data_IF_619848077841
#
_entry.id   IF_619848077841
#
_cell.length_a   1.000
_cell.length_b   1.000
_cell.length_c   1.000
_cell.angle_alpha   90.00
_cell.angle_beta   90.00
_cell.angle_gamma   90.00
#
_symmetry.space_group_name_H-M   'P 1'
#
loop_
_entity.id
_entity.type
_entity.pdbx_description
1 polymer ?
#
# COMPACT_ATOMS: atom_id res chain seq x y z
N UNK A 1 39.19 -3.28 8.84
CA UNK A 1 38.31 -2.70 7.79
C UNK A 1 36.85 -2.95 7.84
N UNK A 2 35.97 -2.03 7.50
CA UNK A 2 34.75 -2.31 7.42
C UNK A 2 34.68 -3.77 6.75
N UNK A 3 33.71 -4.74 7.56
CA UNK A 3 32.99 -6.09 6.78
C UNK A 3 32.35 -5.04 5.20
N UNK A 4 32.78 -6.17 4.17
CA UNK A 4 32.15 -5.79 3.25
C UNK A 4 30.33 -6.61 2.90
N UNK A 5 29.98 -5.37 1.84
CA UNK A 5 28.07 -5.94 1.65
C UNK A 5 28.00 -7.49 1.07
N UNK A 6 27.13 -8.44 1.87
CA UNK A 6 26.67 -9.43 1.32
C UNK A 6 25.51 -9.83 0.63
N UNK A 7 25.16 -9.85 -0.14
CA UNK A 7 23.40 -10.58 -0.49
C UNK A 7 22.98 -11.55 -0.31
N UNK A 8 21.91 -12.13 -0.23
CA UNK A 8 21.43 -13.59 -0.25
C UNK A 8 19.93 -13.40 0.22
N UNK A 9 19.24 -14.52 -0.91
CA UNK A 9 17.80 -14.77 -1.09
C UNK A 9 17.68 -15.46 0.62
N UNK A 10 16.49 -14.82 0.72
CA UNK A 10 15.50 -15.30 2.12
C UNK A 10 15.11 -16.91 1.62
N UNK A 11 16.18 -17.55 2.61
CA UNK A 11 15.52 -19.17 2.02
C UNK A 11 14.91 -19.48 3.70
N UNK A 12 15.05 -18.62 4.63
CA UNK A 12 15.35 -19.38 6.05
C UNK A 12 13.85 -18.64 7.03
N UNK A 13 13.40 -19.59 7.32
CA UNK A 13 12.38 -18.54 8.76
C UNK A 13 12.75 -17.37 9.81
N UNK A 14 14.46 -17.51 10.03
CA UNK A 14 15.62 -16.71 10.72
C UNK A 14 15.76 -15.29 9.52
N UNK A 15 15.78 -15.88 7.98
CA UNK A 15 15.85 -14.78 7.18
C UNK A 15 15.05 -13.79 6.68
N UNK A 16 13.28 -14.41 7.10
CA UNK A 16 11.67 -13.97 7.19
C UNK A 16 12.07 -13.15 8.09
N UNK A 17 12.14 -13.78 9.20
CA UNK A 17 12.02 -12.46 10.47
C UNK A 17 13.21 -11.28 9.87
N UNK A 18 14.56 -11.40 9.34
CA UNK A 18 15.71 -10.17 9.90
C UNK A 18 14.94 -9.39 8.37
N UNK A 19 14.10 -9.93 7.23
CA UNK A 19 13.10 -9.15 6.40
C UNK A 19 12.10 -8.37 6.59
N UNK A 20 10.92 -8.98 7.82
CA UNK A 20 10.24 -8.61 8.67
C UNK A 20 10.37 -7.60 9.77
N UNK A 21 11.40 -7.74 10.54
CA UNK A 21 11.95 -6.71 11.63
C UNK A 21 12.77 -5.74 11.17
N UNK A 22 13.68 -5.40 9.69
CA UNK A 22 14.09 -4.27 9.72
C UNK A 22 13.86 -3.19 9.76
N UNK A 23 12.66 -2.75 9.35
CA UNK A 23 12.14 -1.36 9.21
C UNK A 23 11.97 -0.56 10.73
N UNK A 24 11.65 -1.82 11.46
CA UNK A 24 11.49 -1.67 12.93
C UNK A 24 12.60 -0.98 13.71
N UNK A 25 13.74 -1.65 13.54
CA UNK A 25 14.74 -1.13 13.52
C UNK A 25 15.87 0.18 13.02
N UNK A 26 15.21 -0.08 11.92
CA UNK A 26 15.78 1.39 10.67
C UNK A 26 15.07 2.74 11.73
N UNK A 27 14.03 2.59 11.83
CA UNK A 27 13.26 3.56 11.96
C UNK A 27 13.15 3.62 13.40
N UNK A 28 13.97 3.15 14.48
CA UNK A 28 13.82 3.41 15.88
C UNK A 28 14.06 4.44 16.22
N UNK A 29 12.93 5.55 16.92
CA UNK A 29 13.03 7.07 17.40
C UNK A 29 12.75 8.04 16.33
N UNK A 30 12.33 7.63 15.20
CA UNK A 30 11.64 8.13 14.41
C UNK A 30 10.21 8.46 14.55
N UNK A 31 9.91 9.40 15.25
CA UNK A 31 8.67 10.03 15.67
C UNK A 31 7.08 9.92 14.52
N UNK A 32 7.19 9.53 13.44
CA UNK A 32 6.10 9.95 12.08
C UNK A 32 6.19 8.72 11.96
N UNK A 33 7.84 7.72 12.12
CA UNK A 33 6.76 6.22 11.31
C UNK A 33 6.03 5.64 12.20
N UNK A 34 5.05 4.80 11.27
CA UNK A 34 3.91 4.02 11.61
C UNK A 34 4.51 2.90 11.45
N UNK A 35 4.39 2.11 12.58
CA UNK A 35 4.95 0.34 12.22
C UNK A 35 3.58 -0.20 12.21
N UNK A 36 3.71 -0.88 10.77
CA UNK A 36 3.01 -1.69 10.33
C UNK A 36 2.70 -2.87 11.14
N UNK A 37 1.47 -3.63 11.27
CA UNK A 37 1.28 -5.02 12.02
C UNK A 37 2.43 -6.02 11.80
N UNK A 38 3.16 -6.74 12.12
CA UNK A 38 3.83 -7.60 12.15
C UNK A 38 3.37 -9.18 11.21
N UNK A 39 2.37 -9.18 11.65
CA UNK A 39 1.35 -10.50 11.17
C UNK A 39 0.79 -9.61 9.78
N UNK A 40 0.60 -8.72 9.37
CA UNK A 40 0.25 -7.98 8.24
C UNK A 40 1.38 -8.16 7.37
N UNK A 41 2.48 -7.49 7.48
CA UNK A 41 3.75 -7.71 6.77
C UNK A 41 3.88 -9.42 6.45
N UNK A 42 4.06 -10.04 7.15
CA UNK A 42 3.97 -11.75 7.01
C UNK A 42 2.91 -12.39 6.11
N UNK A 43 1.81 -11.73 6.37
CA UNK A 43 0.71 -12.32 5.31
C UNK A 43 0.71 -11.48 4.30
N UNK A 44 1.17 -10.40 4.00
CA UNK A 44 1.25 -9.93 2.43
C UNK A 44 2.54 -10.38 1.72
N UNK A 45 3.42 -10.90 2.74
CA UNK A 45 4.43 -11.77 1.66
C UNK A 45 4.32 -13.12 1.31
N UNK A 46 3.06 -13.76 2.24
CA UNK A 46 3.16 -14.66 1.95
C UNK A 46 2.37 -15.42 0.61
N UNK A 47 2.68 -16.52 -0.08
CA UNK A 47 2.36 -17.32 -1.08
C UNK A 47 1.26 -18.11 -0.70
N UNK A 48 0.87 -18.25 0.44
CA UNK A 48 -0.30 -19.31 0.46
C UNK A 48 -1.01 -18.57 0.79
N UNK A 49 -1.49 -17.23 1.54
CA UNK A 49 -2.55 -16.73 2.26
C UNK A 49 -3.28 -15.22 1.34
N UNK A 50 -1.88 -14.53 0.89
CA UNK A 50 -2.16 -13.42 -0.55
C UNK A 50 -2.24 -13.65 -1.22
N UNK A 51 -3.90 -13.56 -2.17
CA UNK A 51 -3.90 -14.50 -3.38
C UNK A 51 -3.31 -12.89 -4.46
N UNK A 52 -3.02 -12.15 -4.13
CA UNK A 52 -2.04 -11.55 -5.38
C UNK A 52 -0.93 -12.59 -5.76
N UNK A 53 -0.31 -13.70 -4.78
CA UNK A 53 1.14 -14.49 -5.09
C UNK A 53 0.45 -15.30 -6.07
N UNK A 54 -1.09 -15.58 -6.59
CA UNK A 54 -1.48 -16.40 -7.59
C UNK A 54 -0.96 -16.36 -8.95
N UNK A 55 -0.92 -14.98 -9.16
CA UNK A 55 -0.54 -13.92 -10.54
C UNK A 55 0.81 -13.38 -10.70
N UNK A 56 1.55 -13.67 -9.76
CA UNK A 56 2.87 -12.64 -9.51
C UNK A 56 3.83 -13.52 -8.31
N UNK A 57 4.70 -14.16 -8.78
CA UNK A 57 6.19 -13.95 -8.23
C UNK A 57 7.16 -13.20 -7.75
N UNK A 58 7.96 -13.55 -6.37
CA UNK A 58 9.12 -12.35 -6.05
C UNK A 58 10.21 -13.52 -5.66
N UNK A 59 11.03 -12.84 -4.94
CA UNK A 59 12.82 -12.99 -4.43
C UNK A 59 12.66 -12.21 -3.21
N UNK A 60 12.89 -12.27 -2.51
CA UNK A 60 13.41 -11.48 -1.13
C UNK A 60 15.25 -11.56 -0.97
N UNK A 61 15.47 -10.77 -0.34
CA UNK A 61 16.96 -10.31 -0.65
C UNK A 61 17.05 -9.65 0.79
N UNK A 62 17.99 -10.23 1.61
CA UNK A 62 18.79 -9.32 2.71
C UNK A 62 20.23 -8.62 2.06
N UNK A 63 20.98 -7.66 2.45
CA UNK A 63 21.63 -7.00 2.35
C UNK A 63 22.24 -7.12 3.73
N UNK A 64 23.50 -7.51 4.21
CA UNK A 64 24.38 -7.84 5.53
C UNK A 64 25.85 -7.31 5.37
N UNK A 65 25.84 -6.56 6.45
CA UNK A 65 27.79 -6.77 6.86
C UNK A 65 27.64 -7.49 8.47
N UNK A 66 28.30 -8.34 8.08
CA UNK A 66 28.90 -10.01 8.93
C UNK A 66 27.24 -10.20 9.11
N UNK A 67 27.04 -10.19 10.55
CA UNK A 67 25.65 -10.79 11.17
C UNK A 67 24.51 -9.59 10.90
N UNK A 68 24.86 -8.13 10.85
CA UNK A 68 23.89 -7.72 10.93
C UNK A 68 23.32 -7.42 9.62
N UNK A 69 22.43 -7.48 9.33
CA UNK A 69 21.14 -7.05 8.24
C UNK A 69 21.03 -5.43 8.32
N UNK A 70 21.35 -5.14 6.78
CA UNK A 70 21.37 -3.20 6.62
C UNK A 70 20.70 -2.97 5.58
N UNK A 71 19.71 -4.16 4.98
CA UNK A 71 18.98 -3.17 3.72
C UNK A 71 17.87 -5.03 3.21
N UNK A 72 16.82 -4.88 2.75
CA UNK A 72 15.93 -5.55 2.33
C UNK A 72 15.56 -5.38 0.86
N UNK A 73 15.45 -6.11 -0.53
CA UNK A 73 14.36 -5.48 -1.00
C UNK A 73 13.72 -6.99 -1.72
N UNK A 74 12.42 -7.03 -2.45
CA UNK A 74 11.93 -7.46 -3.15
C UNK A 74 11.63 -7.57 -4.45
N UNK A 75 12.35 -8.67 -5.43
CA UNK A 75 12.15 -8.51 -7.15
C UNK A 75 10.65 -9.00 -7.49
N UNK A 76 9.82 -8.83 -7.95
CA UNK A 76 8.61 -9.23 -8.10
C UNK A 76 7.81 -9.17 -9.71
N UNK A 77 7.54 -9.81 -9.91
CA UNK A 77 7.20 -10.29 -11.49
C UNK A 77 5.70 -10.55 -11.11
N UNK A 78 4.49 -9.68 -11.86
CA UNK A 78 3.30 -9.54 -12.13
C UNK A 78 2.82 -9.60 -13.71
N UNK A 79 2.38 -11.57 -13.66
CA UNK A 79 1.80 -11.48 -14.61
C UNK A 79 0.59 -10.95 -15.27
N UNK A 80 -0.16 -10.50 -14.47
CA UNK A 80 -1.37 -9.67 -14.85
C UNK A 80 -1.23 -8.32 -15.01
N UNK A 81 -0.25 -7.24 -14.70
CA UNK A 81 0.51 -6.15 -14.82
C UNK A 81 0.62 -6.58 -16.29
N UNK A 82 1.46 -7.21 -16.67
CA UNK A 82 1.84 -7.40 -18.19
C UNK A 82 1.22 -7.55 -18.99
N UNK A 83 0.47 -8.47 -18.98
CA UNK A 83 -0.92 -8.74 -19.34
C UNK A 83 -1.82 -7.51 -19.75
N UNK A 84 -2.30 -6.56 -18.55
CA UNK A 84 -3.00 -5.34 -19.07
C UNK A 84 -2.21 -4.71 -19.48
N UNK A 85 -1.35 -3.92 -19.75
CA UNK A 85 -0.64 -2.89 -20.30
C UNK A 85 0.46 -3.22 -21.47
N UNK A 86 0.28 -4.47 -21.44
CA UNK A 86 1.27 -5.22 -22.51
C UNK A 86 2.66 -4.73 -22.63
N UNK A 87 3.12 -4.56 -21.20
CA UNK A 87 4.50 -4.70 -21.17
C UNK A 87 5.48 -5.45 -20.74
N UNK A 88 6.79 -5.58 -20.46
CA UNK A 88 7.99 -6.62 -19.61
C UNK A 88 8.39 -6.04 -18.72
N UNK A 89 7.59 -5.61 -17.43
CA UNK A 89 8.08 -4.90 -16.55
C UNK A 89 8.06 -5.49 -15.39
N UNK A 90 9.04 -5.84 -14.86
CA UNK A 90 9.30 -6.10 -13.73
C UNK A 90 9.27 -5.23 -12.33
N UNK A 91 9.37 -5.39 -10.89
CA UNK A 91 9.18 -4.47 -10.17
C UNK A 91 9.98 -4.77 -8.85
N UNK A 92 10.19 -3.62 -8.19
CA UNK A 92 11.44 -3.79 -6.76
C UNK A 92 10.39 -3.49 -5.81
N UNK A 93 10.43 -4.14 -4.51
CA UNK A 93 9.23 -3.66 -3.50
C UNK A 93 10.23 -3.83 -2.18
N UNK A 94 9.34 -3.81 -1.02
CA UNK A 94 9.20 -3.85 0.35
C UNK A 94 11.19 -3.42 0.26
N UNK A 95 11.45 -2.33 -0.45
CA UNK A 95 13.08 -1.72 -0.06
C UNK A 95 13.41 -0.87 1.06
N UNK A 96 14.11 -1.47 1.85
CA UNK A 96 14.68 -0.77 3.39
C UNK A 96 15.89 -0.95 3.26
N UNK A 97 16.76 0.49 3.74
CA UNK A 97 18.22 0.08 3.65
C UNK A 97 18.76 1.28 4.58
N UNK A 98 19.59 0.99 5.32
CA UNK A 98 20.63 1.78 5.93
C UNK A 98 21.38 2.84 5.20
N UNK A 99 21.09 3.98 5.16
CA UNK A 99 22.08 4.89 4.62
C UNK A 99 23.70 4.48 4.12
N UNK A 100 23.73 2.97 3.32
CA UNK A 100 24.81 2.64 2.72
C UNK A 100 24.43 2.51 1.46
N UNK A 101 25.19 3.67 0.38
CA UNK A 101 25.26 2.92 -1.32
C UNK A 101 25.85 1.63 -1.45
N UNK A 102 26.59 1.25 -0.66
CA UNK A 102 27.36 -0.08 -1.34
C UNK A 102 26.15 -0.96 -1.15
N UNK A 103 25.41 -0.99 -0.16
CA UNK A 103 24.21 -2.34 0.73
C UNK A 103 23.08 -2.02 -0.59
N UNK A 104 22.84 0.05 -0.71
CA UNK A 104 21.40 -0.51 -1.18
C UNK A 104 21.96 -1.09 -3.35
N UNK A 105 23.02 -0.55 -3.56
CA UNK A 105 23.57 -0.72 -5.12
C UNK A 105 23.63 -2.49 -5.13
N UNK A 106 24.14 -3.43 -4.07
CA UNK A 106 24.03 -4.78 -4.35
C UNK A 106 22.46 -4.96 -4.07
N UNK A 107 22.01 -4.62 -3.54
CA UNK A 107 20.32 -5.10 -3.29
C UNK A 107 19.53 -4.58 -4.44
N UNK A 108 20.02 -3.58 -5.32
CA UNK A 108 19.05 -3.43 -6.77
C UNK A 108 19.36 -4.26 -7.59
N UNK A 109 21.02 -4.71 -8.03
CA UNK A 109 21.90 -5.28 -8.67
C UNK A 109 20.96 -7.26 -8.41
N UNK A 110 20.99 -7.03 -7.45
CA UNK A 110 20.00 -8.77 -6.69
C UNK A 110 19.01 -8.51 -7.24
N UNK A 111 18.32 -7.57 -6.87
CA UNK A 111 16.55 -7.27 -7.61
C UNK A 111 16.74 -7.53 -9.08
N UNK A 112 17.44 -6.90 -9.94
CA UNK A 112 17.29 -6.81 -11.47
C UNK A 112 18.07 -8.17 -12.01
N UNK A 113 18.68 -9.05 -11.28
CA UNK A 113 18.73 -10.35 -11.85
C UNK A 113 18.23 -11.08 -11.52
N UNK A 114 17.23 -11.14 -10.15
CA UNK A 114 16.18 -11.66 -9.91
C UNK A 114 14.61 -11.20 -10.91
N UNK A 115 14.56 -10.49 -11.21
CA UNK A 115 14.01 -9.94 -12.33
C UNK A 115 13.74 -10.45 -13.46
N UNK A 116 15.07 -10.17 -14.19
CA UNK A 116 15.24 -11.16 -15.66
C UNK A 116 14.90 -12.45 -15.46
N UNK A 117 15.33 -13.26 -14.32
CA UNK A 117 14.86 -14.66 -13.82
C UNK A 117 13.42 -14.93 -13.59
N UNK A 118 12.53 -13.95 -13.12
CA UNK A 118 11.27 -14.19 -13.08
C UNK A 118 10.61 -14.03 -14.19
N UNK A 119 11.22 -12.94 -14.70
CA UNK A 119 10.66 -12.61 -15.69
C UNK A 119 11.59 -12.74 -17.42
N UNK A 120 11.52 -13.27 -17.96
CA UNK A 120 12.82 -13.59 -19.00
C UNK A 120 12.46 -12.75 -20.28
N UNK A 121 13.12 -11.68 -19.87
CA UNK A 121 13.10 -10.55 -21.11
C UNK A 121 12.33 -9.24 -20.51
N UNK A 122 12.58 -9.13 -19.67
CA UNK A 122 12.28 -8.46 -18.68
C UNK A 122 13.02 -6.84 -19.25
N UNK A 123 12.18 -5.84 -19.76
CA UNK A 123 13.28 -4.64 -20.18
C UNK A 123 13.15 -3.74 -18.88
N UNK A 124 12.18 -3.43 -18.16
CA UNK A 124 12.40 -2.31 -17.17
C UNK A 124 12.35 -2.74 -15.57
N UNK A 125 13.13 -2.42 -14.33
CA UNK A 125 12.57 -3.01 -13.28
C UNK A 125 11.95 -1.39 -12.30
N UNK A 126 10.88 -1.54 -12.01
CA UNK A 126 9.82 0.14 -11.66
C UNK A 126 9.47 -0.64 -10.08
N UNK A 127 9.54 0.37 -9.42
CA UNK A 127 9.24 0.54 -8.05
C UNK A 127 9.27 2.00 -7.43
N UNK A 128 9.21 1.69 -5.94
CA UNK A 128 8.83 0.45 -4.63
C UNK A 128 7.59 -0.05 -5.23
N UNK A 129 6.82 -1.00 -4.81
CA UNK A 129 5.65 -1.24 -4.74
C UNK A 129 5.61 -2.47 -3.74
N UNK A 130 4.50 -2.57 -2.88
CA UNK A 130 4.25 -3.02 -1.40
C UNK A 130 3.06 -4.09 -1.21
N UNK A 131 2.82 -5.16 -2.27
CA UNK A 131 3.38 -6.03 -3.24
C UNK A 131 3.34 -5.36 -4.35
N UNK A 132 2.02 -4.76 -4.94
CA UNK A 132 1.50 -4.68 -6.06
C UNK A 132 1.31 -2.94 -6.69
N UNK A 133 0.43 -2.69 -7.42
CA UNK A 133 0.49 -0.89 -7.90
C UNK A 133 -0.75 -0.86 -7.32
N UNK A 134 -1.52 -1.92 -7.16
CA UNK A 134 -3.05 -1.54 -5.70
C UNK A 134 -2.68 -1.13 -4.55
N UNK A 135 -1.40 -1.28 -4.31
CA UNK A 135 -0.91 -1.15 -2.50
C UNK A 135 -0.15 0.02 -2.36
N UNK A 136 1.42 0.09 -1.39
CA UNK A 136 1.61 1.16 -1.01
C UNK A 136 2.32 1.25 -2.31
N UNK A 137 2.78 2.56 -3.41
CA UNK A 137 3.84 2.19 -4.60
C UNK A 137 4.31 3.77 -4.46
N UNK A 138 5.35 4.16 -4.77
CA UNK A 138 6.56 4.74 -5.01
C UNK A 138 7.22 5.23 -3.50
N UNK A 139 8.25 6.28 -4.10
CA UNK A 139 9.13 6.62 -2.47
C UNK A 139 8.11 8.12 -2.33
N UNK A 140 8.27 8.37 -0.62
CA UNK A 140 7.77 9.61 -0.92
C UNK A 140 8.70 10.72 -1.01
N UNK A 141 8.55 11.89 -1.85
CA UNK A 141 9.58 12.98 -2.18
C UNK A 141 10.06 14.04 -1.64
N UNK A 142 8.37 14.45 -1.18
CA UNK A 142 8.27 15.40 -0.26
C UNK A 142 6.59 15.59 0.26
N UNK A 143 6.52 15.99 1.53
CA UNK A 143 5.72 16.70 1.91
C UNK A 143 5.25 18.13 1.76
N UNK A 144 4.76 18.64 0.99
CA UNK A 144 4.25 19.95 0.75
C UNK A 144 3.11 20.92 2.64
N UNK A 145 2.68 19.67 2.67
CA UNK A 145 1.78 19.83 3.70
C UNK A 145 2.45 19.53 5.55
N UNK A 146 1.77 20.00 5.90
CA UNK A 146 2.61 19.82 7.65
C UNK A 146 3.38 18.47 7.99
N UNK A 147 4.78 17.95 7.91
CA UNK A 147 5.37 17.35 8.73
C UNK A 147 4.36 15.91 10.06
N UNK A 148 4.71 14.81 9.50
CA UNK A 148 3.70 14.29 10.65
C UNK A 148 3.83 12.58 10.16
N UNK A 149 3.13 11.86 10.80
CA UNK A 149 3.14 10.62 10.06
C UNK A 149 2.21 10.17 9.39
N UNK A 150 2.59 9.32 8.28
CA UNK A 150 1.80 9.32 7.21
C UNK A 150 0.04 8.97 7.46
N UNK A 151 -0.93 8.98 6.43
CA UNK A 151 -2.34 8.73 6.29
C UNK A 151 -1.98 7.06 5.96
N UNK A 152 -2.86 6.42 6.81
CA UNK A 152 -3.31 5.26 6.29
C UNK A 152 -3.05 4.82 4.98
N UNK A 153 -2.57 4.03 4.23
CA UNK A 153 -1.80 3.42 3.43
C UNK A 153 -1.34 4.18 2.57
N UNK A 154 -0.31 5.07 3.23
CA UNK A 154 0.38 5.92 2.59
C UNK A 154 1.95 5.56 2.73
N UNK A 155 2.61 5.63 1.93
CA UNK A 155 4.15 5.21 1.59
C UNK A 155 5.08 6.38 2.76
N UNK A 156 5.69 5.64 3.56
CA UNK A 156 7.03 6.57 4.50
C UNK A 156 8.16 6.00 4.31
N UNK A 157 9.19 7.06 3.60
CA UNK A 157 10.69 6.25 3.74
C UNK A 157 11.36 7.93 4.17
N UNK A 158 12.84 7.57 4.67
CA UNK A 158 13.87 8.83 4.91
C UNK A 158 14.17 9.36 3.22
N UNK A 159 14.64 10.57 3.92
CA UNK A 159 14.73 11.26 2.26
C UNK A 159 15.87 10.86 1.78
N UNK A 160 17.31 9.94 2.04
CA UNK A 160 18.07 9.58 1.49
C UNK A 160 17.74 8.19 0.23
N UNK A 161 16.81 7.80 0.57
CA UNK A 161 16.20 7.03 0.23
C UNK A 161 16.23 7.05 -1.55
N UNK A 162 15.93 8.46 -2.33
CA UNK A 162 16.22 8.90 -3.58
C UNK A 162 17.46 9.04 -4.23
N UNK A 163 18.43 9.17 -3.00
CA UNK A 163 19.80 9.39 -3.32
C UNK A 163 20.78 7.91 -3.75
N UNK A 164 20.20 7.33 -2.82
CA UNK A 164 20.40 5.81 -2.69
C UNK A 164 19.81 5.16 -4.27
N UNK A 165 18.83 5.05 -4.39
CA UNK A 165 18.10 4.57 -6.19
C UNK A 165 18.52 5.49 -7.40
N UNK A 166 18.54 6.83 -7.03
CA UNK A 166 19.36 7.30 -8.12
C UNK A 166 21.44 7.12 -8.17
N UNK A 167 21.56 6.51 -7.49
CA UNK A 167 23.13 6.13 -7.15
C UNK A 167 23.16 4.89 -7.96
N UNK A 168 22.16 3.88 -7.52
CA UNK A 168 21.68 2.75 -8.56
C UNK A 168 21.50 2.80 -10.21
N UNK A 169 21.19 4.08 -10.20
CA UNK A 169 21.04 3.91 -11.62
C UNK A 169 19.44 4.33 -11.93
N UNK A 170 18.51 4.53 -11.08
CA UNK A 170 17.25 4.57 -10.99
C UNK A 170 16.85 6.02 -11.59
N UNK A 171 15.70 5.89 -12.46
CA UNK A 171 15.09 8.02 -12.51
C UNK A 171 13.87 7.73 -12.03
N UNK A 172 13.39 8.76 -12.08
CA UNK A 172 11.90 8.91 -11.69
C UNK A 172 11.21 8.78 -12.90
N UNK A 173 9.90 7.68 -12.44
CA UNK A 173 8.90 7.48 -13.87
C UNK A 173 7.83 8.20 -13.85
N UNK A 174 7.31 8.54 -12.28
CA UNK A 174 5.86 9.07 -12.34
C UNK A 174 5.81 9.95 -11.10
N UNK A 175 5.47 10.84 -10.81
CA UNK A 175 4.47 11.40 -9.19
C UNK A 175 3.12 11.35 -9.58
N UNK A 176 3.22 10.69 -7.70
CA UNK A 176 1.75 10.17 -7.74
C UNK A 176 1.23 11.30 -6.14
N UNK A 177 0.32 12.42 -6.56
CA UNK A 177 0.08 13.41 -5.32
C UNK A 177 -1.15 12.19 -4.42
N UNK A 178 -1.13 12.47 -3.32
CA UNK A 178 -2.45 12.50 -2.48
C UNK A 178 -2.32 14.44 -1.96
N UNK A 179 -3.56 14.69 -1.89
CA UNK A 179 -4.57 16.03 -1.56
C UNK A 179 -5.08 15.36 0.05
N UNK A 180 -4.44 16.69 0.76
CA UNK A 180 -5.10 16.98 2.00
C UNK A 180 -6.10 17.98 1.74
N UNK A 181 -7.33 18.08 2.18
CA UNK A 181 -8.16 19.03 2.27
C UNK A 181 -9.07 19.00 3.38
N UNK A 182 -8.86 20.28 3.94
CA UNK A 182 -9.61 20.68 5.43
C UNK A 182 -10.86 20.77 5.18
N UNK A 183 -11.43 20.10 5.85
CA UNK A 183 -13.38 20.41 6.10
C UNK A 183 -13.56 21.15 7.00
N UNK A 184 -13.85 22.61 6.57
CA UNK A 184 -14.84 23.21 6.91
C UNK A 184 -16.33 23.84 6.15
N UNK A 185 -16.93 24.71 7.54
CA UNK A 185 -17.93 24.48 7.37
C UNK A 185 -18.51 25.47 5.45
N UNK A 186 -17.78 26.46 4.42
CA UNK A 186 -17.35 26.33 3.99
C UNK A 186 -17.83 25.94 2.64
N UNK A 187 -16.76 25.20 3.10
CA UNK A 187 -16.83 23.79 1.68
C UNK A 187 -18.11 23.06 1.82
N UNK A 188 -18.15 22.93 3.18
CA UNK A 188 -19.70 22.01 3.47
C UNK A 188 -20.65 22.49 2.77
N UNK A 189 -20.83 23.47 2.81
CA UNK A 189 -22.11 24.32 2.16
C UNK A 189 -21.85 24.73 0.60
N UNK A 190 -20.90 24.64 0.02
CA UNK A 190 -20.45 24.40 -1.26
C UNK A 190 -20.69 23.14 -1.86
N UNK A 191 -20.52 22.21 -1.00
CA UNK A 191 -20.61 20.15 -1.72
C UNK A 191 -21.75 20.28 -1.43
N UNK A 192 -22.92 21.08 -0.47
CA UNK A 192 -23.99 20.74 -0.10
C UNK A 192 -24.94 20.85 -1.19
N UNK A 193 -25.25 22.42 -1.76
CA UNK A 193 -25.01 23.15 -3.11
C UNK A 193 -25.12 22.12 -4.12
N UNK A 194 -24.06 21.93 -4.72
CA UNK A 194 -23.44 20.78 -5.92
C UNK A 194 -24.46 19.61 -5.43
N UNK A 195 -24.57 18.69 -3.97
CA UNK A 195 -25.26 17.67 -4.47
C UNK A 195 -26.65 17.85 -4.25
N UNK A 196 -27.06 18.65 -3.70
CA UNK A 196 -28.32 18.97 -4.16
C UNK A 196 -28.97 19.28 -5.63
N UNK A 197 -28.08 19.94 -6.30
CA UNK A 197 -28.33 20.07 -8.21
C UNK A 197 -28.05 19.25 -8.52
N UNK A 198 -27.25 17.75 -8.25
CA UNK A 198 -26.73 16.78 -8.86
C UNK A 198 -28.11 15.67 -8.41
N UNK A 199 -28.75 15.70 -7.50
CA UNK A 199 -29.58 15.15 -6.72
C UNK A 199 -30.94 15.69 -7.80
N UNK A 200 -31.49 17.04 -8.28
CA UNK A 200 -32.49 17.56 -8.60
C UNK A 200 -32.22 16.94 -10.03
N UNK A 201 -31.41 16.95 -10.73
CA UNK A 201 -31.11 16.56 -12.30
C UNK A 201 -31.06 15.02 -12.84
N UNK A 202 -30.73 14.03 -11.71
CA UNK A 202 -30.53 13.09 -11.67
C UNK A 202 -31.76 12.29 -10.68
N UNK A 203 -32.98 12.08 -10.83
CA UNK A 203 -34.12 11.91 -9.58
C UNK A 203 -33.67 10.31 -9.49
N UNK A 204 -33.27 9.68 -11.02
CA UNK A 204 -33.68 8.20 -10.82
C UNK A 204 -32.18 7.11 -10.34
N UNK A 205 -31.27 8.54 -9.45
CA UNK A 205 -30.20 7.81 -8.71
C UNK A 205 -30.26 8.17 -7.17
N UNK A 206 -30.00 6.88 -7.04
CA UNK A 206 -30.45 6.41 -5.72
C UNK A 206 -28.93 6.52 -4.59
N UNK A 207 -28.71 7.47 -3.64
CA UNK A 207 -27.25 8.01 -2.57
C UNK A 207 -28.00 7.31 -1.31
N UNK A 208 -27.14 6.22 -1.17
CA UNK A 208 -26.79 5.31 0.09
C UNK A 208 -25.58 4.94 1.09
N UNK A 209 -25.47 4.92 2.38
CA UNK A 209 -24.49 4.05 2.34
C UNK A 209 -24.47 2.78 2.62
N UNK A 210 -23.30 2.06 3.08
CA UNK A 210 -23.32 0.55 2.75
C UNK A 210 -24.02 -0.16 4.01
N UNK A 211 -24.58 -1.29 3.93
CA UNK A 211 -25.45 -2.02 4.45
C UNK A 211 -24.60 -3.31 4.53
N UNK A 212 -23.96 -3.33 6.08
CA UNK A 212 -23.13 -3.95 6.80
C UNK A 212 -23.94 -5.73 7.05
N UNK A 213 -25.28 -5.25 7.06
CA UNK A 213 -26.24 -6.88 7.35
C UNK A 213 -26.40 -7.42 6.25
N UNK A 214 -25.80 -7.02 4.93
CA UNK A 214 -25.72 -7.43 3.39
C UNK A 214 -24.20 -7.49 2.63
N UNK A 215 -23.39 -7.15 3.28
CA UNK A 215 -22.15 -7.35 3.36
C UNK A 215 -21.44 -7.80 1.81
N UNK A 216 -22.01 -8.91 2.09
CA UNK A 216 -21.38 -10.04 0.76
C UNK A 216 -21.84 -9.13 -0.04
N UNK A 217 -23.07 -8.98 -0.67
CA UNK A 217 -24.33 -8.53 -2.05
C UNK A 217 -23.29 -6.82 -2.09
N UNK A 218 -23.26 -5.99 -0.94
CA UNK A 218 -22.46 -4.61 -0.92
C UNK A 218 -20.94 -4.93 -1.96
N UNK A 219 -20.43 -5.83 -1.43
CA UNK A 219 -18.87 -6.51 -2.19
C UNK A 219 -18.76 -6.90 -3.69
N UNK A 220 -20.25 -7.41 -3.96
CA UNK A 220 -20.14 -7.81 -5.39
C UNK A 220 -20.47 -6.60 -6.37
N UNK A 221 -21.16 -5.19 -5.67
CA UNK A 221 -21.44 -4.30 -5.99
C UNK A 221 -20.26 -2.92 -6.37
N UNK A 222 -19.19 -3.43 -5.52
CA UNK A 222 -17.93 -2.86 -5.20
C UNK A 222 -16.74 -3.58 -6.31
N UNK A 223 -17.24 -4.66 -6.75
CA UNK A 223 -16.43 -5.25 -7.77
C UNK A 223 -16.19 -4.94 -8.72
N UNK A 224 -17.79 -4.65 -8.96
CA UNK A 224 -18.18 -4.33 -10.74
C UNK A 224 -17.50 -2.71 -11.04
N UNK A 225 -17.74 -1.88 -9.68
CA UNK A 225 -17.44 -0.35 -9.78
C UNK A 225 -16.25 -0.41 -10.13
N UNK A 226 -15.36 -1.05 -9.41
CA UNK A 226 -14.27 -1.08 -8.74
C UNK A 226 -12.86 -0.75 -9.92
N UNK A 227 -13.18 -1.88 -10.47
CA UNK A 227 -12.55 -2.33 -11.94
C UNK A 227 -12.69 -1.51 -12.84
N UNK A 228 -14.15 -0.73 -13.09
CA UNK A 228 -14.45 -0.18 -14.40
C UNK A 228 -14.26 1.24 -14.34
N UNK A 229 -13.84 1.56 -12.95
CA UNK A 229 -13.92 2.86 -12.52
C UNK A 229 -12.41 3.31 -12.81
N UNK A 230 -11.24 2.06 -12.86
CA UNK A 230 -9.91 3.30 -12.89
C UNK A 230 -9.67 2.40 -13.50
N UNK A 231 -9.89 1.62 -14.64
CA UNK A 231 -9.10 0.93 -15.65
C UNK A 231 -8.07 1.60 -15.99
N UNK A 232 -8.48 3.29 -16.96
CA UNK A 232 -7.55 4.15 -17.46
C UNK A 232 -6.84 4.70 -16.58
N UNK A 233 -6.88 4.20 -15.23
CA UNK A 233 -5.40 5.11 -14.56
C UNK A 233 -3.92 4.38 -14.48
N UNK A 234 -3.31 5.10 -14.34
CA UNK A 234 -1.62 4.82 -15.02
C UNK A 234 -1.40 3.90 -13.84
N UNK A 235 -0.71 2.53 -13.90
CA UNK A 235 -0.42 1.39 -13.68
C UNK A 235 -1.69 0.82 -12.96
N UNK A 236 -2.90 1.04 -12.81
CA UNK A 236 -3.95 0.30 -12.32
C UNK A 236 -3.67 -1.36 -12.89
N UNK A 237 -3.87 -2.53 -12.14
CA UNK A 237 -4.26 -3.36 -12.47
C UNK A 237 -5.67 -3.87 -11.75
N UNK A 238 -6.58 -4.56 -12.74
CA UNK A 238 -7.67 -5.15 -11.99
C UNK A 238 -7.40 -5.99 -11.32
N UNK A 239 -8.10 -6.02 -9.85
CA UNK A 239 -8.28 -7.18 -8.87
C UNK A 239 -8.72 -7.98 -9.24
N UNK A 240 -8.54 -9.28 -9.22
CA UNK A 240 -9.03 -10.34 -8.95
C UNK A 240 -10.33 -10.52 -7.77
N UNK A 241 -11.24 -11.39 -8.06
CA UNK A 241 -12.47 -11.84 -7.21
C UNK A 241 -11.60 -11.93 -5.64
N UNK A 242 -10.79 -13.37 -5.62
CA UNK A 242 -10.01 -13.45 -4.97
C UNK A 242 -9.06 -12.69 -4.05
N UNK A 243 -8.59 -11.37 -4.33
CA UNK A 243 -8.06 -10.32 -3.77
C UNK A 243 -8.98 -9.30 -3.35
N UNK A 244 -10.08 -8.69 -3.94
CA UNK A 244 -10.74 -8.09 -3.92
C UNK A 244 -12.11 -8.76 -1.96
N UNK A 245 -12.39 -10.04 -1.99
CA UNK A 245 -12.38 -10.62 -1.14
C UNK A 245 -11.33 -10.87 0.06
N UNK A 246 -10.49 -10.95 0.24
CA UNK A 246 -8.82 -10.87 0.93
C UNK A 246 -9.46 -9.62 1.65
N UNK A 247 -9.43 -8.78 0.53
CA UNK A 247 -9.28 -7.21 0.99
C UNK A 247 -10.55 -6.96 2.10
N UNK A 248 -11.35 -6.93 1.27
CA UNK A 248 -12.57 -7.09 2.42
C UNK A 248 -12.92 -7.77 3.86
N UNK A 249 -12.34 -8.79 3.50
CA UNK A 249 -12.35 -9.65 4.83
C UNK A 249 -11.51 -9.06 5.81
N UNK A 250 -10.60 -8.22 5.74
CA UNK A 250 -9.06 -7.84 6.26
C UNK A 250 -9.88 -5.99 6.54
N UNK A 251 -10.49 -5.72 6.04
CA UNK A 251 -11.45 -4.08 6.06
C UNK A 251 -12.42 -4.31 6.89
N UNK A 252 -13.36 -5.36 6.57
CA UNK A 252 -14.74 -5.48 7.27
C UNK A 252 -15.26 -4.87 9.22
N UNK A 253 -14.35 -4.91 9.30
CA UNK A 253 -14.10 -4.67 10.85
C UNK A 253 -13.52 -3.27 11.05
N UNK A 254 -13.20 -2.92 10.08
CA UNK A 254 -12.47 -1.37 10.16
C UNK A 254 -13.32 -0.08 9.42
N UNK A 255 -14.69 -0.74 8.33
CA UNK A 255 -15.45 -0.23 8.27
C UNK A 255 -16.37 0.40 9.34
N UNK A 256 -16.11 2.38 8.59
CA UNK A 256 -17.14 3.22 9.58
C UNK A 256 -18.49 3.57 8.30
N UNK A 257 -19.43 2.72 8.28
CA UNK A 257 -20.56 2.89 7.50
C UNK A 257 -21.13 4.74 6.75
N UNK A 258 -21.23 5.12 7.74
CA UNK A 258 -21.04 6.55 7.51
C UNK A 258 -20.39 7.44 6.50
N UNK A 259 -18.80 7.09 5.83
CA UNK A 259 -18.63 7.31 5.41
C UNK A 259 -18.20 6.12 3.90
N UNK A 260 -19.35 5.20 3.89
CA UNK A 260 -19.10 4.65 2.70
C UNK A 260 -20.14 4.42 2.24
N UNK A 261 -20.52 5.23 0.40
CA UNK A 261 -21.53 5.32 -0.09
C UNK A 261 -21.44 4.28 -1.39
N UNK A 262 -22.93 4.39 -1.81
CA UNK A 262 -23.19 3.75 -2.71
C UNK A 262 -24.05 4.74 -4.27
N UNK A 263 -24.03 4.92 -5.10
CA UNK A 263 -24.80 5.53 -6.14
C UNK A 263 -25.07 4.69 -6.67
N UNK A 264 -26.63 4.36 -6.80
CA UNK A 264 -27.39 3.57 -7.70
C UNK A 264 -28.61 3.91 -8.89
N UNK A 265 -28.58 3.18 -9.86
CA UNK A 265 -29.65 3.72 -10.45
C UNK A 265 -30.62 2.55 -10.90
N UNK A 266 -31.41 1.95 -10.28
CA UNK A 266 -32.17 0.91 -9.50
C UNK A 266 -31.30 0.15 -8.57
N UNK A 267 -31.23 -0.99 -9.16
CA UNK A 267 -30.41 -2.11 -8.59
C UNK A 267 -28.59 -2.41 -9.05
N UNK A 268 -28.57 -1.35 -10.16
CA UNK A 268 -27.42 -1.45 -10.37
C UNK A 268 -26.52 -0.53 -9.66
N UNK A 269 -25.02 -0.49 -9.20
CA UNK A 269 -24.35 0.48 -8.65
C UNK A 269 -23.71 1.44 -9.79
N UNK A 270 -23.59 2.79 -10.30
CA UNK A 270 -23.38 2.96 -11.05
C UNK A 270 -21.77 3.90 -10.33
N UNK A 271 -21.48 4.02 -8.80
CA UNK A 271 -20.67 4.58 -8.34
C UNK A 271 -20.01 4.23 -6.48
N UNK A 272 -19.55 4.48 -6.45
CA UNK A 272 -19.36 4.13 -4.44
C UNK A 272 -18.14 5.18 -4.44
N UNK A 273 -17.83 5.61 -3.29
CA UNK A 273 -17.19 5.65 -2.22
C UNK A 273 -16.61 5.44 -0.60
N UNK A 274 -14.99 5.15 -1.04
CA UNK A 274 -14.63 4.77 0.14
C UNK A 274 -13.98 5.16 1.14
N UNK A 275 -14.72 5.50 2.21
CA UNK A 275 -13.81 6.71 2.78
C UNK A 275 -13.04 5.38 4.04
N UNK A 276 -12.49 5.75 5.06
CA UNK A 276 -11.62 5.18 5.66
C UNK A 276 -10.90 5.78 6.94
N UNK A 277 -11.28 5.87 7.79
CA UNK A 277 -10.38 6.27 9.19
C UNK A 277 -9.01 6.02 8.98
N UNK A 278 -8.24 7.31 9.35
CA UNK A 278 -6.79 7.64 9.63
C UNK A 278 -6.81 6.67 11.08
N UNK A 279 -6.46 4.67 10.92
CA UNK A 279 -5.99 4.62 11.92
C UNK A 279 -4.70 4.41 12.23
N UNK A 280 -3.92 5.13 11.45
CA UNK A 280 -2.44 5.11 11.44
C UNK A 280 -2.24 5.95 12.95
N UNK A 281 -3.19 7.17 13.01
CA UNK A 281 -3.21 7.98 14.94
C UNK A 281 -3.23 6.88 15.58
N UNK A 282 -3.71 5.54 15.51
CA UNK A 282 -3.96 4.58 16.43
C UNK A 282 -2.55 3.91 16.43
N UNK A 283 -2.25 3.35 15.11
CA UNK A 283 -1.46 2.04 14.68
C UNK A 283 0.26 2.71 15.25
N UNK A 284 0.41 3.95 15.26
CA UNK A 284 1.59 4.26 15.62
C UNK A 284 2.20 4.10 17.36
N UNK A 285 0.90 3.85 17.93
CA UNK A 285 1.15 3.77 19.56
C UNK A 285 1.19 2.22 19.43
N UNK A 286 0.88 1.08 18.64
CA UNK A 286 0.59 0.16 19.22
C UNK A 286 2.61 -0.64 18.71
N UNK A 287 3.53 0.18 18.12
CA UNK A 287 4.67 -0.90 17.92
C UNK A 287 4.44 -1.48 17.19
N UNK A 288 3.68 -1.65 16.06
CA UNK A 288 3.81 -3.04 15.09
C UNK A 288 3.87 -4.15 15.92
N UNK A 289 2.35 -4.25 16.86
CA UNK A 289 2.22 -5.71 17.44
C UNK A 289 0.50 -5.47 18.18
N UNK A 290 -0.44 -6.47 17.90
CA UNK A 290 -1.40 -6.49 18.81
C UNK A 290 -2.04 -7.24 19.90
N UNK A 291 -0.42 -8.19 19.78
CA UNK A 291 -0.29 -8.38 21.45
C UNK A 291 0.90 -8.27 21.95
N UNK A 292 0.70 -8.15 23.55
CA UNK A 292 -0.04 -8.24 24.31
C UNK A 292 -1.44 -7.24 24.56
N UNK A 293 -0.62 -5.96 24.27
CA UNK A 293 -1.91 -4.50 24.51
C UNK A 293 -1.99 -3.92 23.46
N UNK A 294 -1.74 -4.18 22.19
CA UNK A 294 -2.04 -3.55 20.87
C UNK A 294 -3.54 -3.25 20.53
N UNK A 295 -4.15 -4.34 20.66
CA UNK A 295 -5.51 -4.59 20.41
C UNK A 295 -6.45 -3.93 21.55
N UNK A 296 -6.09 -3.79 22.84
CA UNK A 296 -6.80 -2.45 23.69
C UNK A 296 -6.23 -0.86 23.63
N UNK A 297 -5.27 -0.82 22.88
CA UNK A 297 -4.67 0.53 22.32
C UNK A 297 -5.47 0.96 21.59
N UNK A 298 -5.70 -0.09 19.95
CA UNK A 298 -6.85 0.48 19.34
C UNK A 298 -7.89 0.39 19.47
N UNK A 299 -8.64 -0.23 20.17
CA UNK A 299 -10.25 -0.32 20.91
C UNK A 299 -10.79 0.98 21.50
N UNK A 300 -9.38 1.60 22.57
CA UNK A 300 -9.55 2.60 23.24
C UNK A 300 -9.39 4.07 22.49
N UNK A 301 -8.33 3.92 21.21
CA UNK A 301 -7.96 5.22 20.74
C UNK A 301 -8.59 5.05 19.29
N UNK A 302 -9.52 4.09 18.31
CA UNK A 302 -10.65 4.61 16.94
C UNK A 302 -11.58 5.29 17.40
N UNK A 303 -11.87 5.59 18.43
CA UNK A 303 -13.12 6.65 18.61
C UNK A 303 -12.27 8.35 18.59
N UNK A 304 -10.91 8.27 18.67
CA UNK A 304 -10.05 9.59 18.56
C UNK A 304 -9.98 10.12 17.27
N UNK A 305 -10.03 9.14 15.95
CA UNK A 305 -9.37 9.43 15.17
C UNK A 305 -10.13 10.71 14.42
N UNK A 306 -9.45 11.69 14.19
CA UNK A 306 -10.11 12.78 13.35
C UNK A 306 -10.09 12.91 12.18
N UNK A 307 -9.26 12.19 11.03
CA UNK A 307 -8.92 11.92 9.94
C UNK A 307 -9.27 11.13 9.07
N UNK A 308 -10.00 11.13 7.69
CA UNK A 308 -10.46 9.99 6.94
C UNK A 308 -9.50 10.20 5.78
N UNK A 309 -9.08 9.19 5.26
CA UNK A 309 -8.58 9.06 3.69
C UNK A 309 -9.83 8.56 2.88
N UNK A 310 -9.79 8.85 1.64
CA UNK A 310 -10.97 8.24 0.75
C UNK A 310 -9.53 7.73 0.06
N UNK A 311 -10.12 6.25 -0.38
CA UNK A 311 -9.45 5.15 -1.41
C UNK A 311 -9.92 4.76 -2.14
N UNK A 312 -11.57 5.13 -2.45
CA UNK A 312 -11.52 5.37 -3.56
C UNK A 312 -12.94 5.83 -3.90
#
# INVERSE_FOLDING_TARGET
MPEGVTVSEVSSPKDLKGFVELPYRLYAGDADFVPPLRSDVRWMLDPAKNPFWMHARRTLFLARRGDRVVGRIAAIADDEHNRVHADRTAFFGFFECENDPEAARALFAAAETAASTLLPGCDKLRGPVNPSMNDEVGFLIAAESEPGPPVLMMTYNPAYYLDLAAAAGFSKEKDLVALLAPVDDRSFARLGRITDAVRRRNPELTFRTIRMDDFPRELEKVKVVYNGAWENNWGFVPMTSEELDAMAKKLKDLIYPPIVWFVEKGDEPVAFMLGMPDFNQVLIRMGGRLFPFGWLKFLLGRKKVDRIRLLA
#
